data_IF_709453620616
#
_entry.id   IF_709453620616
#
_cell.length_a   1.000
_cell.length_b   1.000
_cell.length_c   1.000
_cell.angle_alpha   90.00
_cell.angle_beta   90.00
_cell.angle_gamma   90.00
#
_symmetry.space_group_name_H-M   'P 1'
#
loop_
_entity.id
_entity.type
_entity.pdbx_description
1 polymer ?
#
# COMPACT_ATOMS: atom_id res chain seq x y z
N UNK A 1 3.16 0.98 4.68
CA UNK A 1 2.52 0.30 6.35
C UNK A 1 3.08 0.91 7.42
N UNK A 2 4.84 0.77 7.81
CA UNK A 2 5.17 1.20 8.87
C UNK A 2 4.97 3.05 9.37
N UNK A 3 4.40 3.58 8.79
CA UNK A 3 4.14 5.24 8.87
C UNK A 3 2.88 5.28 9.19
N UNK A 4 1.54 4.08 8.79
CA UNK A 4 0.21 4.44 8.71
C UNK A 4 -0.47 3.51 9.89
N UNK A 5 -1.14 4.53 10.34
CA UNK A 5 -2.13 3.97 11.44
C UNK A 5 -3.28 3.44 10.96
N UNK A 6 -4.02 2.46 12.18
CA UNK A 6 -5.29 1.70 11.74
C UNK A 6 -6.50 2.21 11.02
N UNK A 7 -6.79 3.56 11.79
CA UNK A 7 -7.43 4.83 10.66
C UNK A 7 -7.29 4.93 8.98
N UNK A 8 -5.68 5.29 9.25
CA UNK A 8 -5.37 5.00 7.53
C UNK A 8 -6.01 3.65 6.99
N UNK A 9 -6.20 4.32 5.16
CA UNK A 9 -7.01 3.35 5.23
C UNK A 9 -5.90 3.02 3.21
N UNK A 10 -5.84 1.88 2.87
CA UNK A 10 -4.87 1.93 1.47
C UNK A 10 -5.71 0.80 0.80
N UNK A 11 -6.05 1.33 -0.73
CA UNK A 11 -6.66 0.75 -1.64
C UNK A 11 -5.36 0.40 -2.28
N UNK A 12 -5.45 -1.31 -2.96
CA UNK A 12 -4.42 -1.84 -3.72
C UNK A 12 -4.86 -2.06 -5.22
N UNK A 13 -3.68 -2.40 -5.73
CA UNK A 13 -3.69 -3.18 -7.34
C UNK A 13 -4.08 -4.25 -6.93
N UNK A 14 -4.55 -4.72 -8.19
CA UNK A 14 -4.05 -6.84 -8.31
C UNK A 14 -3.27 -7.76 -7.67
N UNK A 15 -2.27 -6.97 -7.30
CA UNK A 15 -1.09 -7.23 -7.04
C UNK A 15 -0.70 -7.00 -5.46
N UNK A 16 -1.84 -6.70 -4.92
CA UNK A 16 -0.93 -5.87 -3.74
C UNK A 16 -1.12 -6.68 -2.28
N UNK A 17 -1.11 -8.21 -2.27
CA UNK A 17 -0.46 -8.95 -1.18
C UNK A 17 0.64 -8.61 -0.27
N UNK A 18 1.43 -8.23 -0.70
CA UNK A 18 2.28 -7.71 0.66
C UNK A 18 2.08 -6.02 1.02
N UNK A 19 1.45 -5.47 0.37
CA UNK A 19 0.69 -3.89 0.81
C UNK A 19 -0.15 -4.18 2.11
N UNK A 20 -1.40 -5.49 1.81
CA UNK A 20 -2.31 -6.31 2.71
C UNK A 20 -1.60 -6.67 3.58
N UNK A 21 -0.66 -7.60 3.71
CA UNK A 21 0.02 -7.96 4.41
C UNK A 21 1.10 -7.12 5.46
N UNK A 22 1.61 -6.26 5.13
CA UNK A 22 2.28 -5.68 5.72
C UNK A 22 1.50 -4.23 6.60
N UNK A 23 0.27 -3.99 6.06
CA UNK A 23 -0.58 -3.15 6.56
C UNK A 23 -1.01 -3.85 7.64
N UNK A 24 -1.94 -5.20 7.77
CA UNK A 24 -2.23 -6.25 8.31
C UNK A 24 -1.74 -5.94 10.00
N UNK A 25 -0.43 -6.32 9.44
CA UNK A 25 1.18 -6.92 10.70
C UNK A 25 1.15 -5.60 11.46
N UNK A 26 1.09 -4.25 10.45
CA UNK A 26 1.34 -2.86 10.93
C UNK A 26 -0.06 -2.47 12.18
N UNK A 27 -0.75 -2.70 11.80
CA UNK A 27 -2.23 -2.88 12.16
C UNK A 27 -2.52 -3.68 13.75
N UNK A 28 -1.80 -4.54 13.60
CA UNK A 28 -1.92 -6.02 14.74
C UNK A 28 -1.06 -5.00 15.86
N UNK A 29 0.10 -4.99 15.47
CA UNK A 29 0.76 -4.23 15.50
C UNK A 29 0.53 -3.19 17.16
N UNK A 30 -0.17 -2.11 16.40
CA UNK A 30 -1.21 -1.02 17.15
C UNK A 30 -2.02 -1.16 17.49
N UNK A 31 -3.04 -1.90 17.63
CA UNK A 31 -4.26 -1.95 18.00
C UNK A 31 -4.05 -2.69 19.15
N UNK A 32 -4.79 -2.32 20.41
CA UNK A 32 -4.92 -3.16 21.74
C UNK A 32 -5.10 -4.78 22.04
N UNK A 33 -4.83 -5.48 22.88
CA UNK A 33 -5.57 -6.95 22.61
C UNK A 33 -7.04 -6.78 22.84
N UNK A 34 -7.63 -6.26 23.23
CA UNK A 34 -8.81 -6.14 23.62
C UNK A 34 -9.65 -6.23 22.33
N UNK A 35 -9.44 -4.93 21.38
CA UNK A 35 -9.76 -4.50 20.15
C UNK A 35 -9.58 -5.78 19.51
N UNK A 36 -8.26 -6.22 19.32
CA UNK A 36 -7.86 -7.58 18.50
C UNK A 36 -9.05 -9.14 18.74
N UNK A 37 -9.10 -9.33 20.24
CA UNK A 37 -9.75 -9.93 20.35
C UNK A 37 -11.57 -9.98 19.93
N UNK A 38 -11.82 -8.62 20.25
CA UNK A 38 -13.02 -8.57 19.64
C UNK A 38 -13.11 -8.70 18.42
N UNK A 39 -12.48 -7.87 17.40
CA UNK A 39 -12.52 -7.68 15.86
C UNK A 39 -11.68 -9.23 15.59
N UNK A 40 -11.53 -10.34 15.58
CA UNK A 40 -11.39 -11.95 15.43
C UNK A 40 -12.57 -12.68 15.95
N UNK A 41 -13.00 -12.43 17.20
CA UNK A 41 -15.05 -13.12 17.38
C UNK A 41 -16.08 -12.46 16.21
N UNK A 42 -15.84 -10.77 16.54
CA UNK A 42 -16.73 -10.70 15.64
C UNK A 42 -16.69 -11.16 13.96
N UNK A 43 -15.60 -11.52 13.59
CA UNK A 43 -15.54 -11.87 12.24
C UNK A 43 -15.78 -13.36 12.19
N UNK A 44 -16.97 -13.38 11.12
CA UNK A 44 -17.74 -14.88 10.34
C UNK A 44 -18.14 -15.61 12.15
N UNK A 45 -18.67 -14.90 12.68
CA UNK A 45 -19.17 -15.16 14.10
C UNK A 45 -18.13 -16.15 14.64
N UNK A 46 -16.72 -15.54 14.58
CA UNK A 46 -15.81 -16.40 15.66
C UNK A 46 -15.30 -18.02 14.74
N UNK A 47 -15.69 -18.12 13.94
CA UNK A 47 -15.43 -19.41 13.73
C UNK A 47 -13.63 -19.63 13.02
N UNK A 48 -13.26 -18.42 12.54
CA UNK A 48 -12.07 -18.22 12.45
C UNK A 48 -11.12 -18.28 13.76
N UNK A 49 -11.36 -17.51 14.42
CA UNK A 49 -11.04 -17.78 15.89
C UNK A 49 -11.22 -18.68 16.44
N UNK A 50 -12.08 -19.22 16.57
CA UNK A 50 -12.29 -20.54 17.16
C UNK A 50 -10.85 -21.54 16.17
N UNK A 51 -11.07 -21.74 14.99
CA UNK A 51 -9.84 -22.26 14.30
C UNK A 51 -8.62 -22.35 14.56
N UNK A 52 -7.98 -20.48 14.63
CA UNK A 52 -7.01 -20.87 14.53
C UNK A 52 -6.59 -20.95 16.12
N UNK A 53 -6.96 -20.61 16.82
CA UNK A 53 -6.34 -20.79 18.24
C UNK A 53 -6.54 -22.26 18.76
N UNK A 54 -7.58 -23.06 18.35
CA UNK A 54 -7.35 -24.60 18.60
C UNK A 54 -5.83 -24.86 17.89
N UNK A 55 -5.27 -24.66 16.50
CA UNK A 55 -4.16 -24.65 16.06
C UNK A 55 -2.94 -24.39 17.18
N UNK A 56 -2.73 -22.65 17.68
CA UNK A 56 -2.14 -22.31 17.95
C UNK A 56 -2.59 -21.62 19.65
N UNK A 57 -2.63 -22.89 20.31
CA UNK A 57 -2.51 -22.66 21.85
C UNK A 57 -2.00 -21.57 22.38
N UNK A 58 -2.01 -20.49 22.34
CA UNK A 58 -0.94 -19.16 22.78
C UNK A 58 -1.96 -18.07 23.54
N UNK A 59 -1.41 -17.55 24.40
CA UNK A 59 -1.82 -16.95 25.23
C UNK A 59 -1.17 -15.09 24.63
N UNK A 60 -0.55 -15.45 23.74
CA UNK A 60 0.13 -13.99 23.16
C UNK A 60 -1.09 -13.32 21.83
N UNK A 61 -2.06 -12.72 22.21
CA UNK A 61 -3.03 -12.09 21.71
C UNK A 61 -2.17 -11.54 20.19
N UNK A 62 -1.12 -10.88 20.11
CA UNK A 62 -0.68 -10.21 19.11
C UNK A 62 0.14 -11.79 17.91
N UNK A 63 0.42 -13.05 18.77
CA UNK A 63 0.79 -13.99 17.75
C UNK A 63 -0.89 -14.55 17.41
N UNK A 64 -1.32 -14.99 17.98
CA UNK A 64 -2.89 -15.24 17.74
C UNK A 64 -3.48 -14.31 16.31
N UNK A 65 -3.75 -13.29 16.62
CA UNK A 65 -4.18 -12.24 15.82
C UNK A 65 -3.22 -12.33 14.58
N UNK A 66 -1.67 -12.39 14.35
CA UNK A 66 -1.07 -12.90 13.00
C UNK A 66 -1.72 -13.93 12.39
N UNK A 67 -1.83 -15.48 13.11
CA UNK A 67 -2.17 -16.22 12.56
C UNK A 67 -3.36 -16.33 12.12
N UNK A 68 -4.57 -15.46 12.77
CA UNK A 68 -5.96 -15.28 12.12
C UNK A 68 -5.77 -14.65 10.77
N UNK A 69 -4.75 -13.51 10.89
CA UNK A 69 -5.27 -12.49 9.87
C UNK A 69 -4.15 -13.56 8.52
N UNK A 70 -3.83 -13.77 8.81
CA UNK A 70 -2.66 -14.64 7.72
C UNK A 70 -3.73 -16.01 7.23
N UNK A 71 -3.80 -16.53 8.07
CA UNK A 71 -5.51 -17.86 7.92
C UNK A 71 -6.36 -16.78 6.88
N UNK A 72 -7.17 -16.32 7.57
CA UNK A 72 -8.20 -15.84 6.27
C UNK A 72 -7.72 -15.17 5.53
N UNK A 73 -6.38 -14.56 5.21
CA UNK A 73 -5.86 -14.08 3.67
C UNK A 73 -5.49 -15.11 3.16
N UNK A 74 -4.96 -16.49 3.67
CA UNK A 74 -4.37 -17.57 2.79
C UNK A 74 -6.12 -18.22 2.63
N UNK A 75 -6.60 -18.12 3.08
CA UNK A 75 -7.70 -18.79 2.53
C UNK A 75 -8.80 -17.80 1.62
N UNK A 76 -8.88 -16.81 1.40
CA UNK A 76 -9.64 -15.64 0.48
C UNK A 76 -8.53 -15.98 -0.70
N UNK A 77 -7.32 -15.85 -0.80
CA UNK A 77 -6.30 -16.51 -2.20
C UNK A 77 -6.87 -17.79 -2.73
N UNK A 78 -7.04 -18.50 -1.62
CA UNK A 78 -7.48 -19.56 -2.50
C UNK A 78 -8.66 -20.27 -2.29
N UNK A 79 -10.01 -19.30 -2.46
CA UNK A 79 -11.29 -19.01 -2.67
C UNK A 79 -12.00 -20.70 -1.76
N UNK A 80 -11.74 -20.05 -0.40
CA UNK A 80 -12.12 -20.72 0.55
C UNK A 80 -12.99 -20.26 1.62
N UNK A 81 -14.04 -20.90 2.24
CA UNK A 81 -15.15 -19.78 2.94
C UNK A 81 -14.93 -19.18 3.72
N UNK A 82 -13.60 -19.36 4.78
CA UNK A 82 -13.34 -18.76 5.39
C UNK A 82 -12.33 -17.79 5.43
N UNK A 83 -11.99 -17.37 4.43
CA UNK A 83 -11.60 -16.14 3.53
C UNK A 83 -11.88 -14.76 3.96
N UNK A 84 -11.57 -13.68 4.14
CA UNK A 84 -12.14 -12.48 4.15
C UNK A 84 -13.41 -11.70 3.33
N UNK A 85 -13.87 -12.40 2.35
CA UNK A 85 -14.95 -12.30 1.42
C UNK A 85 -15.63 -13.61 1.42
N UNK A 86 -14.93 -15.08 1.69
CA UNK A 86 -15.71 -15.64 1.64
C UNK A 86 -14.89 -16.51 0.46
N UNK A 87 -13.84 -16.43 0.55
CA UNK A 87 -12.89 -16.68 -1.31
C UNK A 87 -13.95 -15.85 -2.44
N UNK A 88 -14.90 -15.10 -2.18
CA UNK A 88 -15.44 -14.65 -3.41
C UNK A 88 -14.01 -13.36 -3.95
N UNK A 89 -12.98 -12.60 -3.52
CA UNK A 89 -12.47 -12.02 -4.46
C UNK A 89 -11.22 -12.23 -4.48
N UNK A 90 -10.60 -13.47 -3.64
CA UNK A 90 -9.46 -14.59 -4.23
C UNK A 90 -8.44 -13.54 -4.35
N UNK A 91 -7.18 -13.74 -5.17
CA UNK A 91 -5.78 -12.97 -5.02
C UNK A 91 -6.26 -11.35 -5.43
N UNK A 92 -7.25 -10.79 -6.06
CA UNK A 92 -7.94 -10.25 -6.92
C UNK A 92 -7.89 -8.69 -6.00
N UNK A 93 -9.29 -9.21 -5.17
CA UNK A 93 -9.46 -8.63 -4.18
C UNK A 93 -9.77 -8.77 -2.73
N UNK A 94 -8.49 -9.28 -2.08
CA UNK A 94 -8.06 -9.47 -0.94
C UNK A 94 -8.62 -7.97 -0.04
N UNK A 95 -8.89 -8.08 1.22
CA UNK A 95 -9.24 -6.96 1.74
C UNK A 95 -9.51 -7.52 3.15
N UNK A 96 -9.44 -6.63 4.19
CA UNK A 96 -9.62 -6.96 5.35
C UNK A 96 -10.23 -5.15 6.12
N UNK A 97 -11.07 -4.42 6.06
CA UNK A 97 -11.96 -3.12 7.01
C UNK A 97 -11.56 -2.95 7.92
N UNK A 98 -11.06 -4.00 9.06
CA UNK A 98 -11.04 -3.93 10.69
C UNK A 98 -9.23 -3.21 10.81
N UNK A 99 -8.63 -3.40 9.28
CA UNK A 99 -7.28 -2.73 9.51
C UNK A 99 -6.76 -1.64 8.71
N UNK A 100 -8.04 -1.13 7.93
CA UNK A 100 -7.81 0.01 7.22
C UNK A 100 -7.47 -0.52 5.46
N UNK A 101 -7.37 -1.82 5.59
CA UNK A 101 -7.38 -2.58 4.29
C UNK A 101 -8.61 -2.88 3.28
N UNK A 102 -8.69 -1.89 2.46
CA UNK A 102 -9.62 -2.15 1.24
C UNK A 102 -9.44 -2.84 0.19
N UNK A 103 -10.59 -3.01 -0.28
CA UNK A 103 -10.26 -3.86 -1.55
C UNK A 103 -9.46 -3.73 -2.53
N UNK A 104 -8.74 -4.81 -2.90
CA UNK A 104 -7.22 -4.61 -3.95
C UNK A 104 -8.55 -4.70 -5.42
N UNK A 105 -7.82 -4.20 -6.48
CA UNK A 105 -9.05 -3.70 -7.46
C UNK A 105 -8.13 -4.04 -9.03
N UNK A 106 -9.17 -5.04 -9.93
CA UNK A 106 -8.31 -6.23 -11.06
C UNK A 106 -8.63 -4.95 -11.90
N UNK A 107 -9.60 -3.71 -11.81
CA UNK A 107 -9.94 -2.60 -13.17
C UNK A 107 -8.48 -1.84 -13.23
N UNK A 108 -7.78 -1.74 -13.99
CA UNK A 108 -6.57 -1.03 -13.77
C UNK A 108 -6.87 0.74 -13.98
N UNK A 109 -6.15 0.84 -12.64
CA UNK A 109 -6.49 2.61 -12.26
C UNK A 109 -7.64 2.76 -11.48
N UNK A 110 -8.35 1.53 -11.01
CA UNK A 110 -9.59 1.82 -10.73
C UNK A 110 -9.30 2.66 -8.99
N UNK A 111 -8.47 1.98 -8.39
CA UNK A 111 -7.76 2.46 -7.31
C UNK A 111 -8.20 3.69 -6.67
N UNK A 112 -7.65 4.64 -8.09
CA UNK A 112 -7.76 5.76 -7.88
C UNK A 112 -8.74 6.63 -7.43
N UNK A 113 -10.03 6.58 -8.49
CA UNK A 113 -11.47 7.23 -8.00
C UNK A 113 -11.68 6.71 -6.72
N UNK A 114 -11.57 5.47 -6.43
CA UNK A 114 -12.49 4.89 -5.32
C UNK A 114 -12.12 5.60 -4.28
N UNK A 115 -10.77 5.52 -3.77
CA UNK A 115 -9.93 5.47 -3.15
C UNK A 115 -10.19 7.20 -2.35
N UNK A 116 -10.01 8.49 -3.92
CA UNK A 116 -10.31 9.51 -3.91
C UNK A 116 -11.90 9.88 -2.98
N UNK A 117 -13.05 8.88 -3.73
CA UNK A 117 -14.02 9.22 -2.59
C UNK A 117 -14.30 8.96 -1.39
N UNK A 118 -13.33 7.81 -1.01
CA UNK A 118 -13.13 7.25 0.47
C UNK A 118 -12.16 8.90 1.46
N UNK A 119 -11.76 9.02 0.77
CA UNK A 119 -11.00 10.60 1.32
C UNK A 119 -11.98 11.77 0.74
N UNK A 120 -12.73 11.83 0.67
CA UNK A 120 -13.88 12.99 0.33
C UNK A 120 -14.73 12.10 1.65
N UNK A 121 -15.31 11.52 1.85
CA UNK A 121 -16.14 10.67 2.93
C UNK A 121 -15.10 10.74 4.02
N UNK A 122 -14.19 10.66 4.37
CA UNK A 122 -13.27 10.99 5.80
C UNK A 122 -13.17 12.50 5.95
N UNK A 123 -13.52 13.42 4.71
CA UNK A 123 -13.45 14.80 5.32
C UNK A 123 -14.75 15.19 5.10
N UNK A 124 -15.59 14.84 4.68
CA UNK A 124 -17.08 15.29 5.07
C UNK A 124 -17.66 14.76 6.40
N UNK A 125 -17.30 13.69 6.64
CA UNK A 125 -17.32 13.19 8.14
C UNK A 125 -16.24 13.42 9.22
N UNK A 126 -15.61 14.06 9.16
CA UNK A 126 -14.63 14.27 10.13
C UNK A 126 -13.48 13.42 10.52
N UNK A 127 -13.87 12.08 9.80
CA UNK A 127 -12.45 10.83 9.83
C UNK A 127 -11.46 11.19 10.30
N UNK A 128 -10.70 10.48 11.39
CA UNK A 128 -9.10 10.64 11.38
C UNK A 128 -8.68 9.67 10.09
N UNK A 129 -7.63 9.96 10.04
CA UNK A 129 -6.47 9.14 9.49
C UNK A 129 -6.38 10.07 7.68
N UNK A 130 -5.78 8.82 6.78
CA UNK A 130 -4.96 9.36 5.93
C UNK A 130 -5.87 8.60 4.96
N UNK A 131 -5.47 8.33 3.42
CA UNK A 131 -6.18 7.72 2.03
C UNK A 131 -4.52 7.20 1.10
N UNK A 132 -4.13 6.26 1.19
CA UNK A 132 -3.56 5.46 0.01
C UNK A 132 -4.17 4.82 -0.97
N UNK A 133 -4.11 5.89 -2.77
CA UNK A 133 -4.09 4.87 -3.66
C UNK A 133 -2.93 4.58 -3.99
N UNK A 134 -2.79 3.20 -4.37
CA UNK A 134 -1.21 2.51 -4.30
C UNK A 134 -2.08 2.11 -6.53
N UNK A 135 -1.48 2.80 -6.92
CA UNK A 135 -1.30 2.06 -8.47
C UNK A 135 0.37 1.58 -9.19
N UNK A 136 -0.17 0.98 -10.10
CA UNK A 136 1.58 0.45 -11.25
C UNK A 136 1.46 2.19 -11.76
N UNK A 137 2.66 2.24 -12.63
CA UNK A 137 2.97 3.35 -13.69
C UNK A 137 2.16 3.08 -14.92
N UNK A 138 1.81 1.89 -15.50
CA UNK A 138 0.72 1.56 -16.39
C UNK A 138 -0.60 2.02 -16.23
N UNK A 139 -0.81 2.05 -14.96
CA UNK A 139 -2.30 1.83 -14.50
C UNK A 139 -2.41 3.59 -14.24
N UNK A 140 -1.37 4.71 -14.15
CA UNK A 140 -1.47 5.77 -14.11
C UNK A 140 -1.99 6.35 -15.04
N UNK A 141 -1.70 5.96 -16.60
CA UNK A 141 -2.20 6.52 -17.60
C UNK A 141 -3.51 6.41 -17.82
N UNK A 142 -4.42 5.89 -16.76
CA UNK A 142 -5.64 5.51 -17.40
C UNK A 142 -6.86 6.79 -16.93
N UNK A 143 -7.90 7.38 -17.80
CA UNK A 143 -8.49 8.15 -17.53
C UNK A 143 -8.68 8.59 -16.15
N UNK A 144 -9.51 7.40 -15.27
CA UNK A 144 -10.19 7.84 -14.29
C UNK A 144 -9.11 8.42 -13.07
N UNK A 145 -7.91 7.73 -13.33
CA UNK A 145 -6.44 8.22 -12.27
C UNK A 145 -6.76 10.15 -12.09
N UNK A 146 -6.36 10.70 -13.77
CA UNK A 146 -6.46 11.77 -14.15
C UNK A 146 -8.05 12.39 -13.25
N UNK A 147 -8.72 11.67 -13.73
CA UNK A 147 -9.85 12.48 -13.11
C UNK A 147 -9.80 12.65 -11.74
N UNK A 148 -9.55 11.83 -10.81
CA UNK A 148 -9.63 11.06 -9.76
C UNK A 148 -8.23 12.51 -9.30
N UNK A 149 -7.40 12.87 -9.74
CA UNK A 149 -6.31 13.62 -9.30
C UNK A 149 -6.96 15.05 -9.56
N UNK A 150 -7.83 15.20 -10.56
CA UNK A 150 -8.27 16.35 -10.69
C UNK A 150 -9.51 16.83 -9.93
N UNK A 151 -10.09 15.88 -9.65
CA UNK A 151 -11.24 16.17 -8.55
C UNK A 151 -10.81 16.29 -7.28
N UNK A 152 -9.59 15.58 -6.47
CA UNK A 152 -9.25 15.50 -4.86
C UNK A 152 -8.54 17.12 -5.04
N UNK A 153 -8.12 17.66 -6.55
CA UNK A 153 -7.31 19.10 -6.07
C UNK A 153 -8.17 20.40 -6.52
N UNK A 154 -9.17 19.96 -6.13
CA UNK A 154 -10.24 21.31 -7.03
C UNK A 154 -10.06 22.38 -5.45
N UNK A 155 -9.75 23.83 -5.94
CA UNK A 155 -9.70 24.73 -5.35
C UNK A 155 -10.89 25.13 -3.99
N UNK A 156 -12.30 24.28 -4.72
CA UNK A 156 -13.48 24.59 -3.99
C UNK A 156 -13.45 24.19 -2.58
N UNK A 157 -12.15 23.18 -2.06
CA UNK A 157 -11.97 22.33 -0.56
C UNK A 157 -11.71 23.85 0.33
N UNK A 158 -11.02 24.38 -0.17
CA UNK A 158 -9.89 25.15 0.22
C UNK A 158 -10.81 26.34 0.58
N UNK A 159 -12.01 26.94 -0.80
CA UNK A 159 -12.17 28.53 -1.01
C UNK A 159 -14.07 28.30 -0.38
N UNK A 160 -14.43 27.32 -0.73
CA UNK A 160 -16.20 27.60 -1.24
C UNK A 160 -16.48 26.59 0.30
N UNK A 161 -16.07 25.49 0.97
CA UNK A 161 -16.67 24.84 1.64
C UNK A 161 -16.29 25.88 3.15
N UNK A 162 -17.53 25.27 3.92
CA UNK A 162 -17.70 25.94 5.37
C UNK A 162 -16.32 26.03 6.25
N UNK A 163 -16.05 26.88 6.79
CA UNK A 163 -15.29 26.99 8.33
C UNK A 163 -15.21 25.36 8.86
N UNK A 164 -14.10 24.64 9.07
CA UNK A 164 -13.71 23.71 9.87
C UNK A 164 -14.22 21.94 8.49
N UNK A 165 -14.22 22.56 7.17
CA UNK A 165 -13.97 21.54 6.55
C UNK A 165 -13.39 21.88 5.19
N UNK A 166 -12.54 23.09 5.52
CA UNK A 166 -11.60 23.68 4.52
C UNK A 166 -10.62 22.86 4.14
N UNK A 167 -9.77 23.26 3.77
CA UNK A 167 -8.81 22.20 2.81
C UNK A 167 -8.90 20.73 2.30
N UNK A 168 -7.37 20.81 1.79
CA UNK A 168 -7.60 19.45 0.57
C UNK A 168 -8.05 18.19 1.11
N UNK A 169 -8.18 17.00 0.45
CA UNK A 169 -8.41 15.58 0.69
C UNK A 169 -7.02 15.23 1.01
N UNK A 170 -7.77 14.34 2.32
CA UNK A 170 -6.59 13.56 2.60
C UNK A 170 -5.91 12.02 1.88
N UNK A 171 -5.82 12.38 0.83
CA UNK A 171 -4.59 11.04 0.08
C UNK A 171 -3.82 11.26 -0.62
N UNK A 172 -3.07 10.11 -0.57
CA UNK A 172 -2.05 10.39 -1.20
C UNK A 172 -1.99 9.07 -2.64
N UNK A 173 -1.67 9.77 -3.45
CA UNK A 173 -1.66 9.10 -4.76
C UNK A 173 0.01 8.30 -4.60
N UNK A 174 -0.08 6.96 -4.86
CA UNK A 174 1.60 5.90 -4.65
C UNK A 174 1.48 5.52 -5.79
N UNK A 175 2.26 5.67 -6.63
CA UNK A 175 2.61 5.22 -7.95
C UNK A 175 3.71 4.48 -8.15
N UNK A 176 3.75 3.22 -7.97
CA UNK A 176 4.84 2.48 -7.53
C UNK A 176 5.30 1.80 -9.11
N UNK A 177 6.70 2.89 -9.38
CA UNK A 177 6.83 2.90 -11.11
C UNK A 177 7.74 2.25 -11.57
N UNK A 178 7.82 0.88 -11.44
CA UNK A 178 8.63 0.03 -11.66
C UNK A 178 9.14 0.10 -13.43
N UNK A 179 8.97 0.80 -14.27
CA UNK A 179 9.08 1.27 -16.19
C UNK A 179 8.40 0.05 -16.59
N UNK A 180 7.88 -1.10 -16.19
CA UNK A 180 7.35 -1.88 -16.98
C UNK A 180 5.46 -2.37 -17.19
N UNK A 181 4.85 -1.89 -17.83
CA UNK A 181 3.64 -2.64 -18.04
C UNK A 181 3.42 -4.41 -18.13
N UNK A 182 2.43 -4.33 -18.76
CA UNK A 182 2.30 -5.79 -19.06
C UNK A 182 2.86 -5.87 -20.26
N UNK A 183 3.98 -6.37 -20.64
CA UNK A 183 4.82 -6.98 -21.61
C UNK A 183 5.65 -6.02 -22.27
N UNK A 184 5.37 -5.12 -21.68
CA UNK A 184 6.59 -3.79 -22.26
C UNK A 184 6.60 -2.65 -21.82
N UNK A 185 7.54 -1.98 -21.69
CA UNK A 185 8.20 -0.40 -21.09
C UNK A 185 6.80 0.44 -20.81
N UNK A 186 6.91 0.96 -19.90
CA UNK A 186 5.47 1.74 -19.82
C UNK A 186 5.29 3.36 -20.33
N UNK A 187 6.88 4.05 -20.53
CA UNK A 187 7.12 5.06 -20.91
C UNK A 187 7.35 4.90 -22.55
N UNK A 188 6.63 5.66 -22.95
CA UNK A 188 6.74 5.62 -25.31
C UNK A 188 5.24 4.50 -25.13
N UNK A 189 4.87 3.57 -24.65
CA UNK A 189 4.15 2.69 -24.82
C UNK A 189 2.48 2.82 -24.02
N UNK A 190 2.72 3.07 -22.39
CA UNK A 190 1.13 3.95 -21.90
C UNK A 190 1.50 5.26 -21.82
N UNK A 191 2.70 5.47 -21.43
CA UNK A 191 2.73 6.93 -20.71
C UNK A 191 3.85 7.55 -21.37
N UNK A 192 3.72 8.91 -21.59
CA UNK A 192 4.14 9.59 -22.91
C UNK A 192 5.64 10.04 -22.51
N UNK A 193 5.68 9.92 -20.62
CA UNK A 193 6.93 10.40 -19.56
C UNK A 193 7.16 9.16 -18.88
N UNK A 194 8.16 9.02 -17.62
CA UNK A 194 8.24 7.95 -17.24
C UNK A 194 8.58 9.03 -15.79
N UNK A 195 8.29 10.19 -15.93
CA UNK A 195 8.48 10.74 -14.52
C UNK A 195 7.13 11.11 -14.16
N UNK A 196 6.58 10.16 -13.12
CA UNK A 196 5.16 10.54 -13.05
C UNK A 196 4.67 11.42 -12.21
N UNK A 197 5.73 11.80 -11.08
CA UNK A 197 5.88 13.15 -10.52
C UNK A 197 5.20 14.41 -11.08
N UNK A 198 5.49 14.13 -12.36
CA UNK A 198 4.89 15.36 -13.19
C UNK A 198 3.24 15.42 -13.37
N UNK A 199 2.82 14.22 -13.18
CA UNK A 199 1.36 14.50 -12.85
C UNK A 199 0.60 15.28 -11.92
N UNK A 200 1.37 15.79 -11.37
CA UNK A 200 1.43 16.94 -9.96
C UNK A 200 1.05 18.19 -10.70
N UNK A 201 1.44 18.44 -12.05
CA UNK A 201 1.59 19.65 -12.96
C UNK A 201 -0.06 20.00 -13.24
N UNK A 202 -1.15 18.92 -12.80
CA UNK A 202 -2.21 19.14 -13.07
C UNK A 202 -3.36 19.73 -12.47
N UNK A 203 -2.88 20.19 -11.12
CA UNK A 203 -4.03 21.26 -10.47
C UNK A 203 -2.56 22.52 -10.28
N UNK A 204 -1.50 22.98 -10.88
CA UNK A 204 -0.52 23.85 -10.33
C UNK A 204 0.09 23.90 -8.90
N UNK A 205 -0.84 24.79 -8.00
CA UNK A 205 -0.43 24.30 -6.67
C UNK A 205 -1.10 23.94 -5.82
N UNK A 206 -2.16 22.82 -5.92
CA UNK A 206 -2.66 22.26 -5.12
C UNK A 206 -2.27 20.71 -4.81
N UNK A 207 -1.19 20.24 -5.66
CA UNK A 207 -0.71 18.87 -5.76
C UNK A 207 0.87 19.05 -5.34
N UNK A 208 0.57 18.37 -4.20
CA UNK A 208 2.08 18.07 -3.78
C UNK A 208 2.62 17.04 -4.37
N UNK A 209 3.77 16.89 -5.02
CA UNK A 209 4.11 15.74 -5.97
C UNK A 209 6.03 15.65 -5.65
N UNK A 210 6.15 14.45 -5.50
CA UNK A 210 7.56 13.98 -5.52
C UNK A 210 7.93 12.89 -6.14
N UNK A 211 9.34 12.53 -6.49
CA UNK A 211 9.98 11.50 -7.47
C UNK A 211 10.13 10.82 -5.97
N UNK A 212 10.69 9.49 -5.40
CA UNK A 212 11.19 8.73 -4.47
C UNK A 212 12.12 7.50 -5.37
N UNK A 213 13.13 7.61 -4.07
CA UNK A 213 13.64 6.24 -4.63
C UNK A 213 13.39 4.87 -3.43
N UNK A 214 12.36 4.02 -4.29
CA UNK A 214 11.51 2.76 -3.46
C UNK A 214 12.49 2.10 -3.02
N UNK A 215 13.66 1.84 -3.68
CA UNK A 215 15.07 0.58 -3.33
C UNK A 215 15.21 1.57 -2.06
N UNK A 216 14.94 2.30 -1.47
CA UNK A 216 15.57 3.13 -0.08
C UNK A 216 14.89 3.29 1.15
N UNK A 217 14.57 2.57 1.94
CA UNK A 217 13.29 2.37 3.54
C UNK A 217 13.50 3.75 3.67
N UNK A 218 14.42 4.24 4.18
CA UNK A 218 14.81 5.62 5.09
C UNK A 218 13.90 6.71 4.35
N UNK A 219 14.13 6.65 2.95
CA UNK A 219 13.82 7.67 1.53
C UNK A 219 12.07 7.54 1.60
N UNK A 220 11.61 6.24 1.52
CA UNK A 220 10.01 5.81 2.20
C UNK A 220 9.30 6.10 3.06
N UNK A 221 10.10 5.88 4.23
CA UNK A 221 9.18 6.27 5.83
C UNK A 221 9.35 7.82 5.53
N UNK A 222 10.38 8.68 5.12
CA UNK A 222 10.66 10.43 5.45
C UNK A 222 9.55 10.66 4.54
N UNK A 223 9.12 10.48 3.33
CA UNK A 223 8.58 10.60 2.20
C UNK A 223 7.11 10.60 2.70
N UNK A 224 6.96 9.46 3.44
CA UNK A 224 5.57 9.55 3.74
C UNK A 224 5.21 10.48 4.96
N UNK A 225 6.31 10.29 5.62
CA UNK A 225 6.17 11.45 6.95
C UNK A 225 5.82 12.78 6.75
N UNK A 226 6.47 13.40 5.56
CA UNK A 226 6.12 14.25 4.85
C UNK A 226 4.45 14.66 4.47
N UNK A 227 4.24 13.81 3.10
CA UNK A 227 3.23 13.36 2.97
C UNK A 227 2.06 13.53 4.13
N UNK A 228 2.46 12.65 5.19
CA UNK A 228 1.38 12.69 6.22
C UNK A 228 0.99 14.24 6.47
N UNK A 229 2.19 14.84 7.01
CA UNK A 229 2.07 16.29 7.82
C UNK A 229 1.07 17.05 6.70
N UNK A 230 1.94 17.01 5.44
CA UNK A 230 1.10 17.73 4.37
C UNK A 230 -0.44 17.53 4.07
N UNK A 231 -0.71 16.39 4.52
CA UNK A 231 -2.45 15.92 4.40
C UNK A 231 -2.98 16.38 5.90
N UNK A 232 -2.07 16.54 6.90
CA UNK A 232 -2.87 16.73 8.36
C UNK A 232 -2.99 18.24 8.45
N UNK A 233 -2.04 19.18 7.45
CA UNK A 233 -2.43 20.28 7.78
C UNK A 233 -3.09 20.97 6.32
N UNK A 234 -4.10 20.17 6.19
CA UNK A 234 -5.02 19.83 4.99
C UNK A 234 -4.66 20.65 3.65
N UNK A 235 -3.44 20.39 3.38
CA UNK A 235 -2.75 20.81 1.76
C UNK A 235 -2.67 19.64 0.60
N UNK A 236 -3.77 18.91 1.58
CA UNK A 236 -3.71 17.74 0.17
C UNK A 236 -4.29 18.40 -1.13
N UNK A 237 -4.03 17.42 -1.80
CA UNK A 237 -3.68 16.40 -1.93
C UNK A 237 -1.87 15.91 -2.44
N UNK A 238 -1.35 14.40 -2.36
CA UNK A 238 0.32 14.46 -2.40
C UNK A 238 0.36 13.08 -3.36
N UNK A 239 1.42 13.48 -4.41
CA UNK A 239 1.19 12.69 -5.28
C UNK A 239 2.70 12.04 -5.02
N UNK A 240 3.15 10.31 -4.97
CA UNK A 240 4.43 9.91 -4.84
C UNK A 240 4.44 9.20 -5.93
N UNK A 241 5.99 9.22 -6.57
CA UNK A 241 6.42 8.67 -7.88
C UNK A 241 7.36 7.69 -7.67
N UNK A 242 7.34 6.31 -6.63
CA UNK A 242 7.93 5.41 -5.80
C UNK A 242 8.62 5.02 -7.45
N UNK A 243 9.93 5.24 -7.51
CA UNK A 243 10.68 4.07 -8.64
C UNK A 243 11.19 3.09 -7.79
N UNK A 244 10.80 1.66 -8.82
CA UNK A 244 11.15 0.53 -8.21
C UNK A 244 11.55 -0.11 -9.13
N UNK A 245 11.47 -1.27 -9.18
CA UNK A 245 11.82 -2.13 -10.59
C UNK A 245 11.30 -3.12 -10.25
N UNK A 246 10.63 -4.15 -11.13
CA UNK A 246 9.70 -5.65 -11.15
C UNK A 246 11.04 -6.88 -11.56
N UNK A 247 11.78 -7.27 -10.61
CA UNK A 247 12.91 -8.55 -10.79
C UNK A 247 12.17 -9.55 -11.83
N UNK A 248 11.11 -9.97 -11.06
CA UNK A 248 9.90 -11.04 -11.90
C UNK A 248 9.12 -10.75 -13.17
N UNK A 249 8.99 -11.45 -14.24
CA UNK A 249 7.91 -11.16 -15.61
C UNK A 249 6.79 -10.61 -14.56
N UNK A 250 5.66 -10.10 -15.39
CA UNK A 250 4.48 -9.93 -15.05
C UNK A 250 3.44 -10.96 -14.76
N UNK A 251 3.46 -11.97 -15.05
CA UNK A 251 3.11 -13.08 -14.76
C UNK A 251 3.81 -14.38 -14.91
N UNK A 252 3.75 -15.72 -14.20
CA UNK A 252 4.07 -17.01 -14.15
C UNK A 252 4.67 -16.98 -15.51
N UNK A 253 3.80 -17.01 -16.52
CA UNK A 253 3.82 -17.23 -18.14
C UNK A 253 4.71 -15.98 -18.85
N UNK A 254 5.58 -15.21 -18.27
CA UNK A 254 5.78 -13.78 -19.23
C UNK A 254 7.15 -14.26 -18.99
N UNK A 255 7.54 -14.40 -20.88
CA UNK A 255 9.29 -14.93 -20.75
C UNK A 255 9.86 -13.43 -20.85
N UNK A 256 9.56 -12.16 -20.23
CA UNK A 256 10.60 -10.91 -20.26
C UNK A 256 11.39 -10.72 -21.43
N UNK A 257 10.77 -11.34 -22.85
CA UNK A 257 11.48 -11.09 -23.56
C UNK A 257 11.38 -9.21 -24.19
N UNK A 258 10.84 -8.51 -23.54
CA UNK A 258 10.77 -7.12 -23.64
C UNK A 258 12.45 -6.40 -22.91
N UNK A 259 12.98 -7.21 -21.92
CA UNK A 259 14.39 -6.53 -21.30
C UNK A 259 15.33 -7.55 -21.39
N UNK A 260 16.56 -6.66 -21.07
CA UNK A 260 17.95 -8.20 -21.11
C UNK A 260 18.16 -8.14 -19.63
N UNK A 261 18.38 -9.72 -19.48
CA UNK A 261 19.08 -10.29 -18.07
C UNK A 261 19.85 -9.80 -17.31
N UNK A 262 20.65 -8.84 -17.83
CA UNK A 262 21.99 -7.97 -17.58
C UNK A 262 21.26 -6.48 -17.12
N UNK A 263 20.25 -5.99 -17.28
CA UNK A 263 19.49 -5.26 -16.76
C UNK A 263 18.82 -5.59 -15.38
N UNK A 264 17.91 -6.55 -15.43
CA UNK A 264 17.69 -7.77 -14.31
C UNK A 264 18.64 -7.43 -13.31
N UNK A 265 19.74 -8.20 -13.93
CA UNK A 265 20.79 -8.28 -12.48
C UNK A 265 21.23 -6.77 -11.81
N UNK A 266 21.20 -6.16 -12.93
CA UNK A 266 22.06 -4.37 -12.37
C UNK A 266 20.82 -4.12 -11.31
N UNK A 267 19.84 -4.29 -11.24
CA UNK A 267 18.50 -3.75 -10.90
C UNK A 267 18.60 -4.91 -9.36
N UNK A 268 18.61 -6.15 -9.39
CA UNK A 268 18.77 -7.09 -8.17
C UNK A 268 19.79 -6.59 -7.43
N UNK A 269 20.95 -6.21 -7.85
CA UNK A 269 22.57 -5.74 -7.15
C UNK A 269 21.86 -4.55 -6.30
N UNK A 270 20.29 -4.02 -6.57
CA UNK A 270 20.37 -2.95 -5.52
C UNK A 270 19.08 -3.07 -4.73
N UNK A 271 18.66 -4.56 -4.29
CA UNK A 271 17.23 -5.30 -3.57
C UNK A 271 17.76 -5.08 -2.70
N UNK A 272 16.89 -4.20 -1.91
CA UNK A 272 16.48 -3.22 -0.19
C UNK A 272 17.01 -4.67 0.65
N UNK A 273 16.47 -5.64 0.50
CA UNK A 273 16.56 -7.11 1.27
C UNK A 273 18.06 -7.24 1.42
N UNK A 274 18.84 -6.91 0.56
CA UNK A 274 20.55 -7.43 0.72
C UNK A 274 21.40 -6.26 0.80
N UNK A 275 20.96 -4.74 0.23
CA UNK A 275 21.47 -3.61 0.60
C UNK A 275 21.31 -2.74 1.95
N UNK A 276 20.01 -3.28 2.09
CA UNK A 276 19.97 -2.63 3.37
C UNK A 276 20.44 -2.60 4.61
N UNK A 277 20.26 -4.33 4.54
CA UNK A 277 21.00 -4.95 6.06
C UNK A 277 22.31 -4.59 6.40
N UNK A 278 22.94 -5.08 4.91
CA UNK A 278 24.63 -4.33 4.71
C UNK A 278 24.83 -2.65 5.23
N UNK A 279 23.67 -1.71 5.07
CA UNK A 279 23.89 -0.57 5.27
C UNK A 279 24.25 0.13 6.67
N UNK A 280 22.98 -0.74 7.68
CA UNK A 280 22.73 -0.69 9.29
C UNK A 280 24.17 -1.14 9.31
N UNK A 281 24.43 -2.49 9.27
CA UNK A 281 25.71 -2.85 9.92
C UNK A 281 27.18 -1.84 9.42
N UNK A 282 27.26 -1.40 8.57
CA UNK A 282 28.10 -0.48 7.71
C UNK A 282 28.41 0.43 8.62
N UNK A 283 27.42 1.47 9.07
CA UNK A 283 26.88 2.47 9.63
C UNK A 283 26.65 2.27 11.42
N UNK A 284 27.00 0.89 11.44
CA UNK A 284 26.84 0.53 13.09
C UNK A 284 25.83 0.67 14.16
N UNK A 285 24.70 0.29 13.49
CA UNK A 285 23.64 0.73 13.95
C UNK A 285 23.21 -0.31 14.51
N UNK A 286 22.89 -1.87 14.07
CA UNK A 286 23.52 -3.41 14.49
C UNK A 286 24.24 -4.16 14.30
N UNK A 287 24.53 -5.12 14.83
CA UNK A 287 25.51 -6.10 14.75
C UNK A 287 24.43 -7.13 13.65
N UNK A 288 26.06 -7.67 12.55
CA UNK A 288 25.54 -8.57 11.79
C UNK A 288 24.34 -9.87 12.65
N UNK A 289 24.72 -10.16 13.41
CA UNK A 289 24.13 -11.43 14.07
C UNK A 289 22.30 -11.12 14.66
N UNK A 290 22.41 -9.42 14.62
CA UNK A 290 21.22 -8.73 15.29
C UNK A 290 20.38 -8.54 14.18
N UNK A 291 21.01 -8.43 13.16
CA UNK A 291 20.46 -8.17 11.81
C UNK A 291 19.53 -10.04 10.94
N UNK A 292 20.94 -10.67 11.53
CA UNK A 292 20.51 -12.51 10.66
C UNK A 292 19.24 -12.68 11.70
N UNK A 293 19.16 -12.50 12.87
CA UNK A 293 18.06 -12.63 13.84
C UNK A 293 16.89 -12.39 13.78
N UNK A 294 16.85 -11.26 13.17
CA UNK A 294 15.25 -10.69 12.63
C UNK A 294 15.28 -11.31 10.69
N UNK A 295 15.84 -11.64 10.26
CA UNK A 295 15.51 -12.52 9.24
C UNK A 295 15.57 -13.60 9.20
N UNK A 296 15.95 -14.39 10.25
CA UNK A 296 15.63 -15.97 10.87
C UNK A 296 13.85 -16.31 11.25
N UNK A 297 13.59 -14.52 12.53
CA UNK A 297 12.65 -14.41 13.03
C UNK A 297 11.26 -14.32 11.70
N UNK A 298 11.43 -13.78 10.49
CA UNK A 298 10.66 -13.57 9.65
C UNK A 298 10.63 -15.01 8.91
N UNK A 299 11.53 -15.35 8.62
CA UNK A 299 11.17 -17.15 7.46
C UNK A 299 10.73 -18.30 8.52
N UNK A 300 10.94 -18.52 9.56
CA UNK A 300 10.29 -19.17 10.61
C UNK A 300 9.24 -19.41 11.06
#
# INVERSE_FOLDING_TARGET
>A
AYTLDVDDFIFGTHRSHHEVIAKGLSAIKKLSDEELIKIMKEFNDGKNYEIVKKHNDTDDVKELARDFFMYGLTCELFAKDNGFSRGLGGSMHAFFLPFGIYPNNAIVGGSGPIATGVALYKKCNKKPGIVVANAGDGAAARGPVYEAMNFAAMDQYNDLWEDGYKGGLPIIYNFNNNHYGMGGQTKGETMAYGDLARLGCIAQNQMNAERINGWNPLAMIDAYRRARKTLEEGKGPVLLDVVTYRLSGHSTSDAMSYRTKEEVEEWAKLDPLTVFPQQIIDAKVATKKEVEAVHDAVVD
#
